data_IF_655985210585
#
_entry.id   IF_655985210585
#
_cell.length_a   1.000
_cell.length_b   1.000
_cell.length_c   1.000
_cell.angle_alpha   90.00
_cell.angle_beta   90.00
_cell.angle_gamma   90.00
#
_symmetry.space_group_name_H-M   'P 1'
#
loop_
_entity.id
_entity.type
_entity.pdbx_description
1 polymer ?
#
# COMPACT_ATOMS: atom_id res chain seq x y z
N UNK A 1 34.15 40.27 -44.63
CA UNK A 1 33.21 39.97 -43.38
C UNK A 1 33.09 38.55 -43.55
N UNK A 2 33.04 37.68 -42.89
CA UNK A 2 33.16 36.24 -42.26
C UNK A 2 34.22 35.92 -41.41
N UNK A 3 33.77 36.08 -39.86
CA UNK A 3 34.61 35.86 -38.63
C UNK A 3 34.31 33.92 -38.82
N UNK A 4 35.80 32.96 -38.18
CA UNK A 4 35.05 31.83 -38.19
C UNK A 4 34.77 31.64 -36.87
N UNK A 5 33.75 31.13 -36.16
CA UNK A 5 33.60 30.83 -35.00
C UNK A 5 33.73 29.23 -34.56
N UNK A 6 35.01 28.71 -34.27
CA UNK A 6 35.48 27.76 -33.62
C UNK A 6 34.08 27.09 -32.47
N UNK A 7 33.90 26.55 -32.94
CA UNK A 7 32.63 25.92 -31.72
C UNK A 7 33.81 24.50 -31.30
N UNK A 8 33.93 24.98 -29.93
CA UNK A 8 34.50 23.65 -28.39
C UNK A 8 33.27 22.98 -28.29
N UNK A 9 32.79 21.81 -29.21
CA UNK A 9 32.65 20.78 -28.52
C UNK A 9 33.09 20.39 -27.37
N UNK A 10 32.12 20.86 -25.83
CA UNK A 10 32.89 19.94 -24.88
C UNK A 10 32.06 18.62 -24.69
N UNK A 11 32.93 17.45 -24.94
CA UNK A 11 32.81 15.98 -24.53
C UNK A 11 32.14 15.95 -23.13
N UNK A 12 30.76 15.77 -22.95
CA UNK A 12 30.62 15.32 -21.53
C UNK A 12 30.70 14.05 -21.66
N UNK A 13 31.90 13.43 -20.59
CA UNK A 13 31.85 12.61 -20.39
C UNK A 13 31.26 11.84 -19.39
N UNK A 14 30.84 10.55 -19.89
CA UNK A 14 29.40 9.90 -19.47
C UNK A 14 30.10 9.86 -18.24
N UNK A 15 29.08 10.42 -17.14
CA UNK A 15 29.25 9.97 -15.98
C UNK A 15 28.56 8.52 -15.47
N UNK A 16 29.86 7.59 -15.02
CA UNK A 16 29.56 6.50 -14.83
C UNK A 16 28.78 6.50 -13.22
N UNK A 17 27.60 6.50 -13.03
CA UNK A 17 27.00 6.34 -12.09
C UNK A 17 27.22 4.80 -11.72
N UNK A 18 27.77 5.01 -10.31
CA UNK A 18 28.17 3.55 -9.37
C UNK A 18 27.16 2.71 -9.27
N UNK A 19 26.59 1.70 -10.29
CA UNK A 19 25.83 0.67 -10.29
C UNK A 19 26.66 -0.51 -10.39
N UNK A 20 26.61 -1.75 -9.34
CA UNK A 20 27.68 -2.36 -9.41
C UNK A 20 26.62 -3.62 -10.05
N UNK A 21 27.50 -4.19 -11.46
CA UNK A 21 26.82 -5.63 -12.23
C UNK A 21 26.57 -6.03 -11.79
N UNK A 22 25.30 -6.66 -13.01
CA UNK A 22 24.83 -7.88 -13.66
C UNK A 22 23.13 -8.46 -12.56
N UNK A 23 23.15 -8.09 -11.55
CA UNK A 23 21.54 -8.19 -10.87
C UNK A 23 20.58 -7.62 -10.77
N UNK A 24 20.82 -6.10 -11.62
CA UNK A 24 19.52 -5.60 -12.07
C UNK A 24 18.43 -6.29 -13.01
N UNK A 25 17.58 -7.12 -12.33
CA UNK A 25 16.29 -7.22 -12.74
C UNK A 25 15.54 -8.76 -12.33
N UNK A 26 16.35 -9.43 -11.49
CA UNK A 26 15.54 -10.93 -11.37
C UNK A 26 15.38 -10.38 -9.46
N UNK A 27 15.25 -9.32 -8.87
CA UNK A 27 14.07 -9.37 -8.17
C UNK A 27 14.28 -7.69 -6.83
N UNK A 28 13.66 -7.55 -6.58
CA UNK A 28 13.50 -6.30 -5.40
C UNK A 28 13.39 -6.80 -4.26
N UNK A 29 14.17 -6.11 -2.85
CA UNK A 29 13.73 -6.15 -1.95
C UNK A 29 13.00 -4.44 -0.70
N UNK A 30 11.99 -5.73 -0.04
CA UNK A 30 11.14 -4.14 0.20
C UNK A 30 10.70 -4.60 2.21
N UNK A 31 10.60 -3.17 2.51
CA UNK A 31 10.61 -3.70 3.99
C UNK A 31 8.52 -3.96 4.17
N UNK A 32 8.62 -4.66 4.99
CA UNK A 32 7.11 -5.12 5.37
C UNK A 32 7.17 -4.92 6.73
N UNK A 33 5.78 -3.98 7.24
CA UNK A 33 5.57 -4.30 8.32
C UNK A 33 4.53 -5.56 8.79
N UNK A 34 5.10 -5.83 10.15
CA UNK A 34 4.73 -6.73 11.15
C UNK A 34 3.55 -6.38 11.74
N UNK A 35 2.58 -7.22 11.97
CA UNK A 35 1.33 -6.92 13.34
C UNK A 35 1.87 -6.16 14.17
N UNK A 36 1.33 -5.24 14.85
CA UNK A 36 1.67 -3.99 15.93
C UNK A 36 1.03 -5.12 16.99
N UNK A 37 2.39 -4.99 18.05
CA UNK A 37 2.32 -4.96 19.76
C UNK A 37 1.14 -4.76 20.08
N UNK A 38 1.17 -5.54 21.01
CA UNK A 38 -0.82 -4.97 21.76
C UNK A 38 -0.69 -3.64 22.41
N UNK A 39 0.52 -3.38 22.74
CA UNK A 39 0.40 -1.71 23.45
C UNK A 39 0.45 -0.54 22.60
N UNK A 40 0.97 -1.00 21.19
CA UNK A 40 0.57 -0.32 19.77
C UNK A 40 -0.97 -0.16 19.21
N UNK A 41 -1.56 -1.52 19.77
CA UNK A 41 -2.90 -1.57 19.22
C UNK A 41 -3.90 -0.28 19.22
N UNK A 42 -3.86 0.82 19.80
CA UNK A 42 -4.59 2.32 19.61
C UNK A 42 -3.61 2.67 18.24
N UNK A 43 -2.85 2.86 17.98
CA UNK A 43 -2.29 3.83 17.06
C UNK A 43 -2.63 3.10 15.76
N UNK A 44 -2.44 4.06 14.76
CA UNK A 44 -2.52 3.44 13.60
C UNK A 44 -1.20 3.60 12.49
N UNK A 45 -0.56 2.44 12.31
CA UNK A 45 1.07 3.01 11.70
C UNK A 45 0.49 1.98 10.25
N UNK A 46 1.09 2.91 9.28
CA UNK A 46 1.62 2.57 8.15
C UNK A 46 2.40 2.74 7.41
N UNK A 47 2.98 1.45 6.54
CA UNK A 47 3.92 1.57 5.66
C UNK A 47 3.90 1.50 4.31
N UNK A 48 4.01 2.89 3.76
CA UNK A 48 3.77 3.20 2.56
C UNK A 48 5.64 2.79 1.47
N UNK A 49 4.86 2.49 0.73
CA UNK A 49 5.84 2.55 -0.85
C UNK A 49 5.82 3.42 -1.44
N UNK A 50 7.04 4.27 -1.62
CA UNK A 50 7.64 5.51 -2.44
C UNK A 50 8.77 5.11 -2.76
N UNK A 51 9.61 5.57 -3.08
CA UNK A 51 10.89 5.60 -3.46
C UNK A 51 11.69 5.63 -2.32
N UNK A 52 11.16 6.17 -1.11
CA UNK A 52 11.86 5.12 -0.37
C UNK A 52 10.93 4.79 1.11
N UNK A 53 10.77 3.58 1.97
CA UNK A 53 9.87 3.54 2.65
C UNK A 53 9.52 4.45 3.36
N UNK A 54 8.19 4.84 4.26
CA UNK A 54 7.64 5.93 4.79
C UNK A 54 6.60 5.45 5.79
N UNK A 55 7.29 5.63 6.93
CA UNK A 55 6.68 5.32 7.81
C UNK A 55 5.57 6.45 8.44
N UNK A 56 4.57 5.92 8.57
CA UNK A 56 3.35 7.19 8.84
C UNK A 56 2.68 6.83 9.80
N UNK A 57 2.45 7.51 11.11
CA UNK A 57 1.67 7.22 12.50
C UNK A 57 0.70 8.14 12.46
N UNK A 58 -0.24 7.85 13.19
CA UNK A 58 -1.55 9.07 13.71
C UNK A 58 -1.32 8.37 14.85
N UNK A 59 -1.45 9.15 16.29
CA UNK A 59 -1.85 8.56 17.56
C UNK A 59 -2.93 9.40 18.10
N UNK A 60 -3.92 8.52 18.20
CA UNK A 60 -5.32 8.98 19.23
C UNK A 60 -5.12 9.07 20.45
N UNK A 61 -4.04 8.83 20.89
CA UNK A 61 -4.17 8.32 22.50
C UNK A 61 -3.82 9.78 23.44
N UNK A 62 -4.25 9.49 24.35
CA UNK A 62 -3.59 10.95 25.55
C UNK A 62 -1.97 10.78 25.97
N UNK A 63 -1.17 9.33 25.42
CA UNK A 63 0.02 9.27 25.93
C UNK A 63 0.73 9.61 24.40
N UNK A 64 2.10 10.76 24.79
CA UNK A 64 2.91 10.62 23.49
C UNK A 64 3.50 9.19 23.16
N UNK A 65 3.59 9.41 21.85
CA UNK A 65 4.73 8.72 21.20
C UNK A 65 6.16 8.80 20.99
N UNK A 66 7.41 8.57 21.83
CA UNK A 66 8.60 8.86 21.16
C UNK A 66 9.04 8.17 20.45
N UNK A 67 10.14 8.75 19.37
CA UNK A 67 10.84 7.08 18.46
C UNK A 67 12.47 7.90 18.41
N UNK A 68 13.09 7.03 18.75
CA UNK A 68 14.49 6.44 19.00
C UNK A 68 15.11 6.80 17.90
N UNK A 69 16.21 6.68 17.48
CA UNK A 69 17.21 6.52 16.72
C UNK A 69 18.12 5.61 16.76
N UNK A 70 19.14 4.88 16.33
CA UNK A 70 19.92 3.92 16.09
C UNK A 70 20.69 3.85 17.49
N UNK A 71 20.87 5.12 17.77
CA UNK A 71 21.76 5.89 19.13
C UNK A 71 21.18 5.44 20.28
N UNK A 72 19.66 5.65 20.25
CA UNK A 72 18.69 5.68 21.37
C UNK A 72 18.22 6.96 21.88
N UNK A 73 18.66 7.96 21.09
CA UNK A 73 17.99 9.46 21.28
C UNK A 73 16.65 9.85 20.44
N UNK A 74 15.89 9.98 21.15
CA UNK A 74 14.25 10.49 20.49
C UNK A 74 14.80 11.32 19.41
N UNK A 75 14.10 11.89 18.77
CA UNK A 75 14.55 12.39 17.73
C UNK A 75 12.93 13.18 17.01
N UNK A 76 11.90 12.07 17.17
CA UNK A 76 10.57 12.66 16.97
C UNK A 76 9.27 12.48 18.53
N UNK A 77 8.27 13.11 18.72
CA UNK A 77 7.43 13.12 19.53
C UNK A 77 5.81 13.17 18.82
N UNK A 78 5.20 12.43 19.08
CA UNK A 78 4.09 12.39 18.44
C UNK A 78 2.96 12.49 19.41
N UNK A 79 2.47 13.56 20.47
CA UNK A 79 1.53 13.61 21.56
C UNK A 79 0.49 13.80 20.69
N UNK A 80 -0.57 14.18 22.12
CA UNK A 80 -2.04 13.46 21.85
C UNK A 80 -2.65 15.11 20.71
N UNK A 81 -2.12 15.57 21.24
CA UNK A 81 -2.20 17.52 20.17
C UNK A 81 -1.18 17.75 18.68
N UNK A 82 -0.40 17.52 18.86
CA UNK A 82 0.64 18.13 18.22
C UNK A 82 1.81 16.79 17.74
N UNK A 83 2.71 17.01 16.61
CA UNK A 83 4.13 16.35 17.23
C UNK A 83 5.13 17.76 16.68
N UNK A 84 5.98 17.07 17.58
CA UNK A 84 7.26 17.56 17.69
C UNK A 84 8.71 17.02 17.25
N UNK A 85 9.52 17.88 16.24
CA UNK A 85 10.49 17.18 16.07
C UNK A 85 12.02 17.76 16.92
N UNK A 86 12.84 17.66 17.21
CA UNK A 86 14.22 17.22 17.28
C UNK A 86 14.83 17.68 16.10
N UNK A 87 15.20 19.00 16.10
CA UNK A 87 15.81 19.69 15.36
C UNK A 87 17.28 20.11 15.33
N UNK A 88 17.56 19.19 17.15
CA UNK A 88 19.31 19.11 17.21
C UNK A 88 19.41 17.83 17.30
N UNK A 89 18.88 16.67 16.78
CA UNK A 89 19.23 15.44 16.29
C UNK A 89 19.58 15.58 14.91
N UNK A 90 20.68 15.47 14.29
CA UNK A 90 20.64 14.47 12.91
C UNK A 90 19.68 14.01 12.09
N UNK A 91 19.41 12.13 12.88
CA UNK A 91 18.29 11.37 12.39
C UNK A 91 17.04 12.59 12.48
N UNK A 92 16.43 13.68 12.94
CA UNK A 92 15.06 14.33 12.57
C UNK A 92 15.43 14.81 11.07
N UNK A 93 17.07 15.37 10.67
CA UNK A 93 16.79 15.75 9.03
C UNK A 93 17.05 15.08 8.14
N UNK A 94 18.05 13.58 8.63
CA UNK A 94 17.89 12.37 7.68
C UNK A 94 16.76 12.32 6.97
N UNK A 95 15.69 11.22 7.88
CA UNK A 95 14.40 11.27 7.98
C UNK A 95 13.09 11.89 7.54
N UNK A 96 13.38 13.29 8.03
CA UNK A 96 12.14 14.31 7.48
C UNK A 96 12.02 14.88 5.85
N UNK A 97 12.96 13.87 4.68
CA UNK A 97 13.04 14.17 3.43
C UNK A 97 14.02 13.41 2.51
N UNK A 98 13.21 12.93 1.70
CA UNK A 98 13.20 11.42 0.72
C UNK A 98 14.46 11.66 0.05
N UNK A 99 15.08 12.69 -0.39
CA UNK A 99 16.17 12.57 -1.57
C UNK A 99 17.01 14.03 -1.53
N UNK A 100 16.92 14.75 -0.46
CA UNK A 100 18.02 15.92 -0.19
C UNK A 100 17.55 16.21 1.20
N UNK A 101 18.23 15.43 2.45
CA UNK A 101 18.59 16.55 3.16
C UNK A 101 18.92 17.90 3.14
N UNK A 102 18.07 18.99 2.64
CA UNK A 102 19.23 20.14 3.30
C UNK A 102 20.00 20.24 4.06
N UNK A 103 21.23 21.03 3.96
CA UNK A 103 22.65 20.33 4.03
C UNK A 103 22.34 20.63 5.95
N UNK A 104 22.72 19.37 6.26
CA UNK A 104 22.38 19.20 8.02
C UNK A 104 22.92 20.10 8.73
N UNK A 105 22.40 20.71 9.61
CA UNK A 105 23.02 21.81 10.68
C UNK A 105 24.16 21.15 10.96
N UNK A 106 25.45 21.78 10.91
CA UNK A 106 26.90 21.56 11.09
C UNK A 106 26.46 21.05 13.36
N UNK A 107 25.48 21.58 14.10
CA UNK A 107 25.27 21.14 15.14
C UNK A 107 23.85 20.29 15.46
N UNK A 108 23.94 19.55 14.24
CA UNK A 108 22.67 18.72 14.14
C UNK A 108 23.53 17.22 14.71
N UNK A 109 23.30 16.92 16.17
CA UNK A 109 23.94 16.16 17.10
C UNK A 109 24.03 16.50 18.26
N UNK A 110 23.96 18.24 18.30
CA UNK A 110 23.70 19.07 19.55
C UNK A 110 22.41 18.53 20.90
N UNK A 111 22.73 19.89 21.61
CA UNK A 111 21.50 19.56 22.31
C UNK A 111 20.07 19.88 21.57
N UNK A 112 19.36 19.13 22.42
CA UNK A 112 17.85 18.60 22.20
C UNK A 112 16.56 19.90 21.68
N UNK A 113 16.18 20.46 20.47
CA UNK A 113 15.85 21.32 20.07
C UNK A 113 14.39 21.06 19.79
N UNK A 114 13.42 20.98 20.17
CA UNK A 114 12.08 20.53 20.08
C UNK A 114 10.99 21.56 19.51
N UNK A 115 10.46 21.06 18.54
CA UNK A 115 9.94 22.16 17.99
C UNK A 115 8.69 21.68 17.50
N UNK A 116 7.67 22.00 17.06
CA UNK A 116 6.39 21.70 17.13
C UNK A 116 6.59 21.80 15.02
N UNK A 117 5.73 20.62 14.62
CA UNK A 117 6.40 20.02 13.17
C UNK A 117 5.03 19.89 12.47
N UNK A 118 4.28 19.76 12.86
CA UNK A 118 2.60 19.31 12.69
C UNK A 118 1.62 19.73 13.75
N UNK A 119 1.33 20.36 13.40
CA UNK A 119 0.09 20.78 14.78
C UNK A 119 -1.38 19.89 14.80
N UNK A 120 -0.84 18.67 13.90
CA UNK A 120 -1.70 17.52 14.70
C UNK A 120 -1.22 16.23 14.76
N UNK A 121 -1.89 15.05 15.76
CA UNK A 121 -0.87 14.22 16.57
C UNK A 121 -0.90 12.62 15.06
N UNK A 122 0.01 13.27 14.18
CA UNK A 122 0.23 12.36 12.83
C UNK A 122 1.70 12.70 12.54
N UNK A 123 2.69 11.89 11.85
CA UNK A 123 3.51 11.89 11.13
C UNK A 123 3.90 11.17 10.14
N UNK A 124 4.84 11.23 9.06
CA UNK A 124 5.50 10.55 8.36
C UNK A 124 6.98 10.65 8.30
N UNK A 125 7.92 9.49 8.08
CA UNK A 125 9.19 9.56 7.69
C UNK A 125 10.14 8.52 7.59
N UNK A 126 11.11 9.04 6.61
CA UNK A 126 11.71 8.37 5.88
C UNK A 126 12.59 7.12 6.60
N UNK A 127 12.43 6.79 7.65
CA UNK A 127 12.92 6.23 8.77
C UNK A 127 14.51 4.94 8.00
N UNK A 128 15.69 5.37 8.38
CA UNK A 128 17.10 5.06 7.55
C UNK A 128 16.83 3.25 8.18
N UNK A 129 16.64 2.67 9.15
CA UNK A 129 16.43 1.85 8.96
C UNK A 129 15.52 0.26 8.10
N UNK A 130 14.97 1.29 7.28
CA UNK A 130 14.40 0.20 6.55
C UNK A 130 14.72 0.47 5.39
N UNK A 131 15.76 1.27 4.81
CA UNK A 131 16.42 1.20 3.29
C UNK A 131 16.74 0.10 2.76
N UNK A 132 16.30 -0.48 1.54
CA UNK A 132 16.66 -2.04 1.02
C UNK A 132 17.66 -1.76 0.26
N UNK A 133 18.32 -0.98 0.23
CA UNK A 133 19.30 -0.02 -1.30
C UNK A 133 20.68 -1.56 -0.74
N UNK A 134 21.16 -1.49 0.87
CA UNK A 134 22.65 -1.77 1.69
C UNK A 134 21.84 -3.32 1.67
N UNK A 135 20.66 -4.24 1.41
CA UNK A 135 20.49 -5.55 2.05
C UNK A 135 21.22 -5.99 0.91
N UNK A 136 22.32 -7.49 1.14
CA UNK A 136 22.80 -8.15 0.71
C UNK A 136 21.62 -9.40 0.84
N UNK A 137 21.38 -9.52 -0.49
CA UNK A 137 20.63 -11.02 -1.04
C UNK A 137 21.23 -12.06 -1.76
N UNK A 138 21.33 -13.07 -0.62
CA UNK A 138 22.27 -14.35 -1.16
C UNK A 138 21.88 -14.81 -2.49
N UNK A 139 22.96 -15.13 -3.52
CA UNK A 139 22.91 -15.27 -4.90
C UNK A 139 21.89 -16.74 -4.77
N UNK A 140 21.51 -17.48 -3.81
CA UNK A 140 20.87 -18.69 -3.48
C UNK A 140 19.56 -18.27 -3.62
N UNK A 141 19.23 -17.03 -2.58
CA UNK A 141 17.99 -16.52 -2.87
C UNK A 141 17.40 -15.61 -3.96
N UNK A 142 18.43 -15.38 -4.86
CA UNK A 142 18.16 -14.78 -6.29
C UNK A 142 17.88 -15.85 -7.19
N UNK A 143 18.63 -17.36 -6.80
CA UNK A 143 18.22 -18.10 -8.07
C UNK A 143 17.31 -18.91 -7.87
N UNK A 144 16.90 -19.21 -6.45
CA UNK A 144 15.50 -20.10 -6.31
C UNK A 144 14.67 -18.91 -6.10
N UNK A 145 14.36 -17.97 -6.99
CA UNK A 145 13.43 -17.07 -7.13
C UNK A 145 12.25 -16.95 -6.71
N UNK A 146 12.27 -17.52 -5.72
CA UNK A 146 11.27 -17.27 -4.85
C UNK A 146 11.15 -15.90 -3.13
N UNK A 147 9.59 -15.96 -3.06
CA UNK A 147 9.81 -14.66 -1.96
C UNK A 147 9.80 -15.24 -0.75
N UNK A 148 10.94 -14.66 -0.52
CA UNK A 148 11.81 -15.30 1.26
C UNK A 148 11.89 -13.34 2.20
N UNK A 149 11.76 -13.94 3.34
CA UNK A 149 12.73 -13.00 4.63
C UNK A 149 14.21 -13.14 3.96
N UNK A 150 14.21 -12.36 4.16
CA UNK A 150 16.21 -11.96 3.91
C UNK A 150 16.83 -10.92 5.31
N UNK A 151 15.72 -10.60 6.05
CA UNK A 151 15.86 -9.68 6.91
C UNK A 151 14.77 -8.94 8.03
N UNK A 152 15.31 -8.72 9.64
CA UNK A 152 14.51 -8.49 10.16
C UNK A 152 14.29 -6.31 10.38
N UNK A 153 13.77 -5.87 10.44
CA UNK A 153 13.81 -4.21 11.04
C UNK A 153 13.04 -4.26 12.48
N UNK A 154 13.66 -3.22 13.21
CA UNK A 154 13.63 -2.24 14.34
C UNK A 154 12.99 -0.98 14.44
N UNK A 155 12.33 -0.23 14.69
CA UNK A 155 12.15 0.92 15.05
C UNK A 155 11.47 1.05 16.45
N UNK A 156 12.85 1.44 17.78
CA UNK A 156 12.38 1.49 19.02
C UNK A 156 11.52 3.00 19.16
N UNK A 157 10.27 2.47 20.13
CA UNK A 157 9.37 3.56 20.09
C UNK A 157 9.44 3.46 21.84
N UNK A 158 8.49 4.75 22.70
CA UNK A 158 7.67 4.49 23.55
C UNK A 158 6.56 5.27 23.94
N UNK A 159 5.59 4.41 24.08
CA UNK A 159 4.28 5.03 24.35
C UNK A 159 3.59 5.46 25.79
N UNK A 160 3.88 6.61 26.10
CA UNK A 160 4.03 7.06 27.86
C UNK A 160 5.05 6.61 28.05
N UNK A 161 5.23 5.49 29.29
CA UNK A 161 6.20 4.73 29.66
C UNK A 161 6.31 3.38 29.42
N UNK A 162 5.85 3.11 27.94
CA UNK A 162 6.31 1.47 27.88
C UNK A 162 6.84 1.80 26.47
N UNK A 163 8.13 1.23 27.02
CA UNK A 163 8.65 0.98 25.83
C UNK A 163 8.76 -0.03 24.80
N UNK A 164 8.87 -0.01 23.27
CA UNK A 164 8.15 -1.60 22.93
C UNK A 164 9.49 -1.05 21.22
N UNK A 165 8.70 -2.03 20.17
CA UNK A 165 9.05 -1.24 18.32
C UNK A 165 7.94 -1.64 17.89
N UNK A 166 8.36 -0.52 16.56
CA UNK A 166 7.55 -0.86 15.47
C UNK A 166 8.41 -1.91 14.88
N UNK A 167 8.42 -2.76 14.45
CA UNK A 167 9.27 -4.11 13.79
C UNK A 167 8.29 -4.55 12.35
N UNK A 168 9.40 -4.92 11.92
CA UNK A 168 9.04 -5.60 10.08
C UNK A 168 9.97 -6.67 9.59
N UNK A 169 9.90 -6.98 8.68
CA UNK A 169 10.81 -7.79 8.24
C UNK A 169 11.08 -7.54 6.85
N UNK A 170 12.27 -7.55 5.74
CA UNK A 170 12.73 -7.32 4.67
C UNK A 170 12.30 -8.60 3.93
N UNK A 171 12.15 -8.29 2.84
CA UNK A 171 11.14 -9.29 2.21
C UNK A 171 11.60 -9.45 0.14
N UNK A 172 12.47 -10.44 -0.19
CA UNK A 172 12.66 -9.90 -1.42
C UNK A 172 11.74 -10.92 -2.29
N UNK A 173 11.53 -10.14 -3.16
CA UNK A 173 10.55 -10.32 -3.73
C UNK A 173 11.00 -10.51 -5.69
N UNK A 174 11.23 -11.86 -6.08
CA UNK A 174 11.33 -12.34 -7.56
C UNK A 174 10.63 -11.12 -8.23
N UNK A 175 11.00 -10.54 -9.89
CA UNK A 175 10.94 -10.02 -10.66
C UNK A 175 9.77 -10.65 -11.10
N UNK A 176 8.42 -10.12 -11.33
CA UNK A 176 7.17 -10.65 -11.83
C UNK A 176 7.81 -11.78 -12.97
N UNK A 177 7.49 -12.93 -13.16
CA UNK A 177 7.55 -13.60 -14.63
C UNK A 177 6.27 -13.44 -15.68
N UNK A 178 5.09 -12.71 -15.01
CA UNK A 178 3.88 -11.97 -15.37
C UNK A 178 3.04 -11.74 -14.36
N UNK A 179 2.20 -11.23 -15.00
CA UNK A 179 0.90 -10.63 -14.49
C UNK A 179 -0.90 -11.41 -13.93
N UNK A 180 -1.10 -11.00 -12.50
CA UNK A 180 -2.49 -11.88 -12.38
C UNK A 180 -3.70 -10.61 -13.24
N UNK A 181 -4.41 -11.23 -14.27
CA UNK A 181 -5.16 -10.13 -14.66
C UNK A 181 -6.58 -10.76 -14.37
N UNK A 182 -7.52 -10.38 -13.89
CA UNK A 182 -8.97 -10.45 -13.21
C UNK A 182 -9.64 -9.85 -14.51
N UNK A 183 -10.96 -11.24 -14.70
CA UNK A 183 -12.02 -11.14 -15.65
C UNK A 183 -13.17 -11.61 -15.07
N UNK A 184 -14.15 -10.55 -15.42
CA UNK A 184 -15.65 -11.26 -15.07
C UNK A 184 -15.76 -12.36 -16.56
N UNK A 185 -16.73 -13.44 -16.01
CA UNK A 185 -16.70 -14.50 -17.09
C UNK A 185 -18.28 -14.57 -16.97
N UNK A 186 -18.93 -13.92 -16.29
CA UNK A 186 -20.47 -14.05 -16.10
C UNK A 186 -20.93 -13.06 -14.57
N UNK A 187 -21.82 -12.00 -15.21
CA UNK A 187 -22.50 -11.09 -14.76
C UNK A 187 -23.77 -11.57 -13.85
N UNK A 188 -24.54 -12.97 -14.04
CA UNK A 188 -25.54 -13.42 -13.57
C UNK A 188 -26.93 -13.06 -13.65
N UNK A 189 -27.37 -12.64 -13.20
CA UNK A 189 -28.61 -11.68 -13.02
C UNK A 189 -28.76 -10.18 -13.16
N UNK A 190 -27.32 -9.88 -12.91
CA UNK A 190 -26.94 -8.44 -13.76
C UNK A 190 -26.90 -8.56 -15.26
N UNK A 191 -27.14 -9.76 -16.35
CA UNK A 191 -26.56 -9.34 -17.54
C UNK A 191 -28.04 -8.56 -18.16
N UNK A 192 -27.68 -7.47 -19.04
CA UNK A 192 -28.45 -7.04 -19.53
C UNK A 192 -28.96 -5.21 -18.80
N UNK A 193 -28.59 -5.99 -17.56
CA UNK A 193 -28.99 -4.41 -15.99
C UNK A 193 -27.57 -4.14 -16.04
N UNK A 194 -26.26 -4.05 -16.53
CA UNK A 194 -25.32 -3.49 -15.56
C UNK A 194 -23.98 -3.99 -16.22
N UNK A 195 -23.51 -2.76 -16.82
CA UNK A 195 -21.66 -2.86 -17.58
C UNK A 195 -20.95 -3.66 -15.91
N UNK A 196 -20.76 -5.10 -15.81
CA UNK A 196 -19.36 -5.57 -15.05
C UNK A 196 -18.29 -5.53 -15.17
N UNK A 197 -17.43 -5.15 -15.03
CA UNK A 197 -15.83 -4.77 -15.56
C UNK A 197 -14.76 -5.30 -14.55
N UNK A 198 -13.95 -6.35 -14.82
CA UNK A 198 -12.96 -6.46 -13.49
C UNK A 198 -11.74 -5.24 -14.65
N UNK A 199 -11.30 -4.40 -13.82
CA UNK A 199 -10.42 -3.33 -13.86
C UNK A 199 -8.83 -3.88 -13.86
N UNK A 200 -7.77 -3.80 -15.04
CA UNK A 200 -6.64 -4.35 -14.73
C UNK A 200 -5.67 -3.56 -13.18
N UNK A 201 -5.24 -4.24 -12.61
CA UNK A 201 -4.05 -3.71 -11.62
C UNK A 201 -3.47 -5.13 -11.13
N UNK A 202 -2.27 -5.07 -11.11
CA UNK A 202 -1.15 -6.25 -11.17
C UNK A 202 -1.28 -7.22 -9.83
N UNK A 203 -1.36 -6.38 -8.83
CA UNK A 203 -1.67 -7.61 -7.30
C UNK A 203 -3.21 -7.18 -6.79
N UNK A 204 -3.71 -5.75 -7.27
CA UNK A 204 -4.81 -5.63 -6.73
C UNK A 204 -6.16 -5.34 -7.32
N UNK A 205 -6.30 -6.27 -8.44
CA UNK A 205 -7.33 -5.80 -9.46
C UNK A 205 -8.99 -5.32 -8.61
N UNK A 206 -9.54 -3.90 -9.41
CA UNK A 206 -10.46 -3.33 -9.49
C UNK A 206 -12.07 -4.29 -10.00
N UNK A 207 -13.02 -3.91 -9.50
CA UNK A 207 -14.34 -4.13 -10.46
C UNK A 207 -14.77 -3.05 -10.27
N UNK A 208 -15.51 -2.98 -11.82
CA UNK A 208 -16.46 -1.63 -11.73
C UNK A 208 -17.81 -1.94 -12.36
N UNK A 209 -18.93 -1.69 -12.01
CA UNK A 209 -20.10 -1.48 -12.00
C UNK A 209 -20.78 -0.20 -12.47
N UNK A 210 -21.62 -0.34 -13.84
CA UNK A 210 -22.43 0.63 -13.84
C UNK A 210 -23.92 0.24 -13.92
N UNK A 211 -24.55 0.09 -12.84
CA UNK A 211 -26.15 -0.20 -12.90
C UNK A 211 -27.58 0.51 -13.84
N UNK A 212 -28.27 -0.35 -14.10
CA UNK A 212 -29.32 0.67 -14.93
C UNK A 212 -30.98 0.09 -14.70
N UNK A 213 -31.06 -1.19 -13.88
CA UNK A 213 -32.02 -1.70 -13.79
C UNK A 213 -32.82 -1.38 -12.91
N UNK A 214 -33.82 -1.26 -12.81
CA UNK A 214 -34.90 -0.39 -11.94
C UNK A 214 -35.01 -0.94 -10.50
N UNK A 215 -35.01 -1.94 -10.04
CA UNK A 215 -34.48 -2.53 -8.72
C UNK A 215 -33.35 -2.66 -7.92
N UNK A 216 -33.15 -2.17 -6.82
CA UNK A 216 -32.20 -2.13 -6.09
C UNK A 216 -31.23 -3.64 -5.73
N UNK A 217 -30.04 -3.46 -6.38
CA UNK A 217 -29.42 -4.48 -6.31
C UNK A 217 -28.13 -4.91 -4.98
N UNK A 218 -28.26 -5.63 -4.46
CA UNK A 218 -27.34 -6.08 -3.10
C UNK A 218 -26.09 -6.69 -3.49
N UNK A 219 -24.49 -6.31 -3.37
CA UNK A 219 -23.80 -6.75 -3.74
C UNK A 219 -22.89 -7.70 -2.15
N UNK A 220 -22.87 -8.82 -2.15
CA UNK A 220 -22.13 -9.58 -0.76
C UNK A 220 -20.61 -8.88 -0.63
N UNK A 221 -20.11 -9.41 0.26
CA UNK A 221 -18.75 -8.93 0.48
C UNK A 221 -18.10 -10.20 0.64
N UNK A 222 -16.68 -9.98 1.28
CA UNK A 222 -15.98 -11.29 1.00
C UNK A 222 -16.29 -12.45 2.29
N UNK A 223 -17.22 -11.86 2.97
CA UNK A 223 -17.83 -12.91 4.58
C UNK A 223 -18.84 -12.86 3.93
N UNK A 224 -19.49 -12.85 2.98
CA UNK A 224 -21.70 -12.76 2.58
C UNK A 224 -22.02 -11.91 3.57
N UNK A 225 -21.34 -10.88 3.75
CA UNK A 225 -21.80 -9.52 4.25
C UNK A 225 -22.40 -8.23 3.16
N UNK A 226 -23.67 -7.68 3.54
CA UNK A 226 -24.02 -7.07 2.93
C UNK A 226 -23.04 -5.77 2.51
N UNK A 227 -22.87 -5.28 1.44
CA UNK A 227 -21.67 -4.71 1.59
C UNK A 227 -21.67 -3.44 0.38
N UNK A 228 -22.03 -3.73 -0.98
CA UNK A 228 -22.48 -2.15 -1.92
C UNK A 228 -24.11 -2.12 -2.33
N UNK A 229 -24.89 -1.56 -2.38
CA UNK A 229 -26.20 -1.50 -2.78
C UNK A 229 -26.40 -0.56 -3.96
N UNK A 230 -26.68 -0.99 -4.91
CA UNK A 230 -26.76 0.08 -6.53
C UNK A 230 -28.08 -0.02 -6.68
N UNK A 231 -28.72 1.35 -7.10
CA UNK A 231 -30.04 1.76 -7.32
C UNK A 231 -30.45 2.86 -7.99
N UNK A 232 -31.62 3.37 -8.31
CA UNK A 232 -31.91 4.46 -9.38
C UNK A 232 -31.72 5.59 -8.75
N UNK A 233 -31.08 5.56 -7.26
CA UNK A 233 -30.96 7.35 -6.49
C UNK A 233 -29.42 6.78 -6.36
N UNK A 234 -28.70 5.46 -6.99
CA UNK A 234 -27.29 6.00 -6.61
C UNK A 234 -26.21 4.68 -6.11
N UNK A 235 -25.28 4.34 -5.64
CA UNK A 235 -24.59 3.70 -4.96
C UNK A 235 -24.41 4.15 -3.02
N UNK A 236 -24.81 3.16 -2.59
CA UNK A 236 -24.45 2.82 -0.99
C UNK A 236 -23.58 1.78 0.00
N UNK A 237 -23.00 1.63 0.74
CA UNK A 237 -21.86 1.48 1.59
C UNK A 237 -22.24 1.05 2.35
N UNK A 238 -22.16 -0.72 3.10
CA UNK A 238 -22.62 -0.53 4.33
C UNK A 238 -21.42 -0.08 5.09
N UNK A 239 -21.72 0.91 6.07
CA UNK A 239 -20.10 0.97 6.97
C UNK A 239 -20.35 0.11 7.87
N UNK A 240 -21.25 -1.10 8.05
CA UNK A 240 -20.45 -1.86 9.11
C UNK A 240 -19.76 -3.15 8.55
N UNK A 241 -20.05 -3.10 7.33
CA UNK A 241 -19.39 -4.62 5.68
C UNK A 241 -18.02 -4.06 6.51
N UNK A 242 -17.07 -5.33 6.74
CA UNK A 242 -15.33 -5.88 6.86
C UNK A 242 -14.89 -5.66 5.74
N UNK A 243 -15.78 -5.94 4.62
CA UNK A 243 -15.15 -5.56 3.06
C UNK A 243 -15.01 -4.03 2.82
N UNK A 244 -15.97 -3.24 3.66
CA UNK A 244 -15.89 -1.94 2.69
C UNK A 244 -14.51 -1.26 3.78
N UNK A 245 -14.37 -1.72 5.29
CA UNK A 245 -13.00 -1.73 5.81
C UNK A 245 -12.02 -1.45 5.17
N UNK A 246 -11.85 -2.67 4.97
CA UNK A 246 -10.72 -3.09 3.94
C UNK A 246 -10.43 -2.15 2.87
N UNK A 247 -11.14 -2.05 2.01
CA UNK A 247 -11.33 -1.28 0.55
C UNK A 247 -11.99 -0.13 0.25
N UNK A 248 -12.16 0.95 1.44
CA UNK A 248 -12.74 2.10 1.23
C UNK A 248 -11.83 3.42 0.27
N UNK A 249 -11.67 3.66 0.02
CA UNK A 249 -10.84 4.80 -0.44
C UNK A 249 -10.59 5.81 0.09
N UNK A 250 -9.50 6.05 0.93
CA UNK A 250 -8.98 7.32 1.87
C UNK A 250 -10.18 8.14 1.34
N UNK A 251 -10.33 8.77 2.61
CA UNK A 251 -11.13 10.17 2.95
C UNK A 251 -12.38 10.16 2.58
N UNK A 252 -13.15 8.13 2.21
CA UNK A 252 -14.46 7.61 2.48
C UNK A 252 -14.69 7.94 3.75
N UNK A 253 -16.26 7.55 3.79
CA UNK A 253 -17.25 7.45 4.97
C UNK A 253 -16.39 6.02 5.89
N UNK A 254 -15.96 6.69 6.79
CA UNK A 254 -15.38 5.64 7.88
C UNK A 254 -16.09 4.04 7.85
N UNK A 255 -15.21 3.19 8.56
CA UNK A 255 -16.19 1.93 8.37
C UNK A 255 -16.63 2.52 10.62
N UNK A 256 -17.46 1.51 10.54
CA UNK A 256 -18.24 1.97 11.80
C UNK A 256 -17.98 0.60 12.78
N UNK A 257 -17.61 0.12 13.72
CA UNK A 257 -17.45 -1.50 14.18
C UNK A 257 -18.96 -1.32 14.12
N UNK A 258 -19.50 -2.61 13.53
CA UNK A 258 -21.16 -3.51 14.13
C UNK A 258 -20.91 -4.07 15.59
N UNK A 259 -22.30 -3.53 16.00
CA UNK A 259 -22.10 -4.35 17.21
C UNK A 259 -23.46 -6.03 17.49
N UNK A 260 -23.54 -6.16 15.75
CA UNK A 260 -23.92 -7.33 15.51
C UNK A 260 -23.82 -7.25 14.04
N UNK A 261 -23.52 -8.55 13.48
CA UNK A 261 -23.40 -8.93 12.07
C UNK A 261 -24.31 -8.55 11.06
N UNK A 262 -25.26 -8.77 12.00
CA UNK A 262 -26.84 -8.55 11.41
C UNK A 262 -27.36 -6.85 11.36
N UNK A 263 -26.41 -5.89 11.52
CA UNK A 263 -26.83 -4.00 11.74
C UNK A 263 -26.64 -4.19 10.73
N UNK A 264 -26.89 -3.58 9.49
CA UNK A 264 -26.61 -2.68 8.34
C UNK A 264 -26.75 -1.44 8.18
N UNK A 265 -25.70 -0.25 8.11
CA UNK A 265 -25.44 0.93 8.51
C UNK A 265 -25.30 1.33 6.84
N UNK A 266 -26.48 1.72 5.54
CA UNK A 266 -26.24 2.20 4.86
C UNK A 266 -26.04 3.74 4.32
N UNK A 267 -24.64 4.19 3.50
CA UNK A 267 -23.93 5.24 3.84
C UNK A 267 -23.88 5.41 2.13
N UNK A 268 -24.44 6.44 1.91
CA UNK A 268 -24.46 7.03 0.44
C UNK A 268 -23.17 7.30 -0.13
N UNK A 269 -22.75 6.99 -1.12
CA UNK A 269 -21.31 7.43 -1.51
C UNK A 269 -21.05 7.53 -3.00
N UNK A 270 -22.13 7.55 -3.85
CA UNK A 270 -22.29 7.54 -5.37
C UNK A 270 -23.31 8.73 -5.25
N UNK A 271 -23.97 9.52 -6.05
CA UNK A 271 -25.04 9.94 -6.71
C UNK A 271 -25.34 9.02 -8.11
N UNK A 272 -24.37 8.75 -8.95
CA UNK A 272 -24.20 7.88 -9.44
C UNK A 272 -24.23 7.04 -9.29
N UNK A 273 -25.00 5.99 -10.58
CA UNK A 273 -25.39 3.96 -10.50
C UNK A 273 -24.39 3.58 -10.99
N UNK A 274 -23.03 3.93 -11.07
CA UNK A 274 -21.51 3.81 -11.43
C UNK A 274 -21.07 3.65 -9.84
N UNK A 275 -19.68 2.23 -9.19
CA UNK A 275 -18.87 2.45 -8.06
C UNK A 275 -17.65 1.79 -8.65
N UNK A 276 -16.68 1.89 -8.35
CA UNK A 276 -15.30 0.75 -8.58
C UNK A 276 -14.50 1.19 -7.50
N UNK A 277 -14.45 -0.75 -6.98
CA UNK A 277 -13.69 -0.77 -5.71
C UNK A 277 -12.81 -1.45 -5.86
N UNK A 278 -11.65 -1.67 -4.91
CA UNK A 278 -10.36 -3.12 -5.04
C UNK A 278 -11.23 -4.41 -4.32
N UNK A 279 -10.73 -5.50 -5.39
CA UNK A 279 -12.18 -6.86 -5.25
C UNK A 279 -11.48 -7.52 -5.27
N UNK A 280 -10.74 -7.79 -3.55
CA UNK A 280 -10.16 -8.67 -2.65
C UNK A 280 -10.40 -9.98 -3.15
N UNK A 281 -11.60 -10.61 -3.08
CA UNK A 281 -11.60 -11.98 -3.89
C UNK A 281 -11.33 -12.16 -5.46
N UNK A 282 -10.82 -11.17 -5.94
CA UNK A 282 -10.22 -11.14 -7.43
C UNK A 282 -8.37 -11.36 -7.47
N UNK A 283 -7.95 -10.84 -6.38
CA UNK A 283 -6.19 -10.68 -6.19
C UNK A 283 -5.91 -12.14 -5.98
N UNK A 284 -4.71 -12.28 -6.96
CA UNK A 284 -4.11 -13.37 -6.39
C UNK A 284 -2.42 -12.77 -6.46
N UNK A 285 -2.14 -13.54 -5.15
CA UNK A 285 -0.38 -13.04 -4.60
C UNK A 285 0.33 -14.02 -4.55
N UNK A 286 0.40 -15.43 -4.70
CA UNK A 286 0.51 -16.92 -4.69
C UNK A 286 1.52 -17.18 -5.91
N UNK A 287 2.25 -18.33 -5.17
CA UNK A 287 3.05 -18.47 -6.81
C UNK A 287 2.14 -19.58 -7.10
N UNK A 288 2.80 -19.21 -8.65
CA UNK A 288 2.18 -19.87 -9.86
C UNK A 288 3.21 -20.55 -10.17
N UNK A 289 2.54 -21.90 -10.44
CA UNK A 289 3.06 -23.21 -11.26
C UNK A 289 3.67 -23.47 -12.11
N UNK A 290 3.33 -22.74 -13.34
CA UNK A 290 3.33 -22.25 -14.44
C UNK A 290 3.52 -21.17 -15.05
N UNK A 291 4.98 -20.29 -14.46
CA UNK A 291 4.62 -19.07 -14.65
C UNK A 291 4.54 -18.59 -16.27
N UNK A 292 4.91 -19.51 -17.19
CA UNK A 292 5.17 -19.31 -18.08
C UNK A 292 4.43 -19.59 -19.54
N UNK A 293 3.47 -19.67 -18.80
CA UNK A 293 1.79 -19.87 -19.64
C UNK A 293 0.76 -19.28 -19.35
N UNK A 294 0.19 -18.70 -20.18
CA UNK A 294 -1.16 -17.86 -19.78
C UNK A 294 -1.90 -19.47 -19.18
N UNK A 295 -2.91 -19.30 -18.23
CA UNK A 295 -3.95 -20.17 -17.17
C UNK A 295 -4.77 -19.54 -16.36
N UNK A 296 -5.51 -19.93 -15.65
CA UNK A 296 -6.81 -19.88 -15.05
C UNK A 296 -5.55 -20.02 -13.86
N UNK A 297 -5.27 -19.30 -12.77
CA UNK A 297 -5.17 -18.88 -11.37
C UNK A 297 -5.91 -19.26 -10.20
N UNK A 298 -6.88 -18.39 -10.77
CA UNK A 298 -8.10 -18.47 -9.42
C UNK A 298 -9.04 -18.28 -10.08
N UNK A 299 -10.50 -18.98 -9.29
CA UNK A 299 -11.93 -18.45 -9.15
C UNK A 299 -12.42 -18.09 -8.49
N UNK A 300 -13.11 -17.16 -8.91
CA UNK A 300 -14.01 -15.92 -7.88
C UNK A 300 -15.67 -16.11 -8.30
N UNK A 301 -16.24 -15.71 -7.03
CA UNK A 301 -17.49 -14.91 -7.31
C UNK A 301 -18.11 -14.23 -6.74
N UNK A 302 -18.88 -13.67 -7.03
CA UNK A 302 -19.49 -12.08 -5.59
C UNK A 302 -20.69 -12.83 -6.17
N UNK A 303 -21.54 -13.02 -4.19
CA UNK A 303 -23.49 -13.16 -4.32
C UNK A 303 -23.68 -12.02 -4.79
N UNK A 304 -24.87 -11.78 -5.12
CA UNK A 304 -25.68 -10.67 -5.49
C UNK A 304 -27.40 -11.37 -5.25
N UNK A 305 -28.05 -9.90 -4.67
CA UNK A 305 -29.21 -10.39 -3.81
C UNK A 305 -30.35 -9.00 -4.75
N UNK A 306 -31.53 -9.35 -4.97
CA UNK A 306 -32.14 -8.38 -6.11
C UNK A 306 -33.57 -8.91 -5.70
N UNK A 307 -34.02 -7.91 -4.69
CA UNK A 307 -35.21 -8.59 -3.96
C UNK A 307 -34.87 -10.01 -3.37
N UNK A 308 -36.01 -11.13 -3.39
CA UNK A 308 -35.75 -12.12 -3.09
C UNK A 308 -35.02 -13.03 -3.65
N UNK A 309 -34.35 -12.47 -4.71
CA UNK A 309 -33.54 -13.78 -5.90
C UNK A 309 -32.04 -13.46 -5.00
N UNK A 310 -31.49 -14.59 -5.20
CA UNK A 310 -30.20 -14.59 -5.57
C UNK A 310 -29.71 -15.03 -6.33
N UNK A 311 -28.29 -14.60 -6.84
CA UNK A 311 -27.55 -14.91 -7.98
C UNK A 311 -26.29 -14.40 -7.68
N UNK A 312 -25.14 -14.44 -8.50
CA UNK A 312 -23.82 -14.39 -8.38
C UNK A 312 -22.89 -13.59 -9.83
N UNK A 313 -21.95 -12.84 -9.38
CA UNK A 313 -20.89 -12.64 -10.72
C UNK A 313 -20.32 -13.74 -10.38
N UNK A 314 -20.03 -14.23 -11.69
CA UNK A 314 -18.37 -15.26 -12.05
C UNK A 314 -17.39 -14.47 -12.47
N UNK A 315 -16.38 -14.79 -11.78
CA UNK A 315 -14.89 -14.34 -12.47
C UNK A 315 -14.24 -15.49 -12.58
N UNK A 316 -12.65 -15.42 -13.51
CA UNK A 316 -11.64 -16.08 -13.38
C UNK A 316 -10.16 -14.48 -13.14
N UNK A 317 -8.86 -15.32 -11.92
CA UNK A 317 -8.05 -14.52 -12.50
C UNK A 317 -7.16 -15.18 -13.40
N UNK A 318 -6.49 -14.71 -14.18
CA UNK A 318 -5.59 -15.34 -15.18
C UNK A 318 -4.12 -15.18 -14.71
N UNK A 319 -3.36 -16.09 -15.15
CA UNK A 319 -1.91 -15.52 -14.81
C UNK A 319 -1.92 -15.19 -16.77
N UNK A 320 -0.90 -14.34 -17.13
CA UNK A 320 -0.82 -13.67 -18.21
C UNK A 320 1.14 -13.54 -18.44
N UNK A 321 1.94 -14.20 -18.67
CA UNK A 321 3.57 -14.08 -18.67
C UNK A 321 3.86 -12.63 -19.63
N UNK A 322 4.98 -12.31 -19.06
CA UNK A 322 5.38 -10.84 -19.25
C UNK A 322 6.56 -11.49 -20.09
N UNK A 323 6.51 -11.09 -21.55
CA UNK A 323 7.24 -11.08 -22.50
C UNK A 323 8.51 -10.07 -22.29
N UNK A 324 9.96 -11.11 -21.67
CA UNK A 324 11.14 -9.68 -21.28
C UNK A 324 11.40 -9.13 -22.73
N UNK A 325 11.12 -8.19 -22.39
CA UNK A 325 12.04 -6.98 -23.79
C UNK A 325 13.31 -6.67 -23.53
N UNK A 326 13.94 -7.82 -24.71
CA UNK A 326 15.01 -8.16 -24.59
C UNK A 326 15.46 -6.89 -25.67
N UNK A 327 16.40 -6.07 -24.89
CA UNK A 327 17.06 -4.80 -25.82
C UNK A 327 17.94 -5.77 -26.97
N UNK A 328 17.08 -5.78 -28.42
CA UNK A 328 17.84 -5.65 -29.25
C UNK A 328 19.24 -4.58 -29.50
#
# INVERSE_FOLDING_TARGET
>A
MRAFLVASLLWAGVAYGHGGGSEEGKGTVRAVLDPLPPELSALRVQLRRTLAPQLLVANPTDKPLTVADEQGRTFLRIGPEQTEGDLGAAAFHRSNTLMAPGTIPADASGEPRWTVVEATPNWGWFDLRLRTSSIDVPHQVVDAGERVSVGQWSVPVRLGETETAISGHFEYVPTAKGIAQAQVVDAGALKGQALVRAMPGSARPGLFVSYRGDAPVTLMGAQDEPFLRFSSQGVEANLHSPTWARVAPAGSRSFTEAIDDADVRWAKISNGRSYGWIEPRAAYADTVEDPTRTHVVKRWQIPILMGDKSSRIEGVTRWVPVESVAAN
#
